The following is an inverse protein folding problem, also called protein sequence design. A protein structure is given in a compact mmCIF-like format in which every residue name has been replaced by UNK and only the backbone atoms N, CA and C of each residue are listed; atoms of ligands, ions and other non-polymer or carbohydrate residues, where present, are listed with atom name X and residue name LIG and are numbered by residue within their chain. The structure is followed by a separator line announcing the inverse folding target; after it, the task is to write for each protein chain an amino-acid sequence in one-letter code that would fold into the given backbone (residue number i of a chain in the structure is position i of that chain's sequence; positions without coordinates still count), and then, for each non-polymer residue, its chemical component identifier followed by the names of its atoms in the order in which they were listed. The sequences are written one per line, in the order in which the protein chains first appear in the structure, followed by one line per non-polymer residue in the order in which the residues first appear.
data_IF_774900482462
#
_entry.id   IF_774900482462
#
_cell.length_a   1.000
_cell.length_b   1.000
_cell.length_c   1.000
_cell.angle_alpha   90.00
_cell.angle_beta   90.00
_cell.angle_gamma   90.00
#
_symmetry.space_group_name_H-M   'P 1'
#
loop_
_entity.id
_entity.type
_entity.pdbx_description
1 polymer ?
#
# COMPACT_ATOMS: atom_id res chain seq x y z
N UNK A 1 -18.88 3.67 -12.46
CA UNK A 1 -19.02 3.08 -11.82
C UNK A 1 -17.74 1.65 -12.01
N UNK A 2 -17.13 0.95 -11.10
CA UNK A 2 -16.33 -0.03 -11.42
C UNK A 2 -16.39 -1.12 -11.90
N UNK A 3 -15.68 -1.77 -12.78
CA UNK A 3 -16.26 -2.92 -13.51
C UNK A 3 -16.41 -4.34 -12.39
N UNK A 4 -16.94 -5.22 -12.61
CA UNK A 4 -17.13 -6.49 -12.09
C UNK A 4 -16.33 -7.36 -12.92
N UNK A 5 -15.44 -7.77 -12.11
CA UNK A 5 -14.26 -9.26 -12.42
C UNK A 5 -15.75 -10.40 -12.70
N UNK A 6 -15.59 -11.36 -13.47
CA UNK A 6 -16.26 -12.78 -13.46
C UNK A 6 -15.92 -13.56 -12.43
N UNK A 7 -16.51 -14.57 -12.15
CA UNK A 7 -15.96 -15.55 -10.97
C UNK A 7 -14.87 -16.06 -11.48
N UNK A 8 -13.78 -16.94 -11.59
CA UNK A 8 -12.81 -17.21 -12.06
C UNK A 8 -11.61 -18.20 -10.97
N UNK A 9 -12.30 -17.63 -9.99
CA UNK A 9 -11.65 -18.53 -8.42
C UNK A 9 -12.92 -19.65 -8.29
N UNK A 10 -12.69 -20.35 -7.66
CA UNK A 10 -13.83 -21.53 -6.92
C UNK A 10 -14.16 -21.07 -5.79
N UNK A 11 -15.28 -21.61 -5.21
CA UNK A 11 -15.67 -21.42 -4.07
C UNK A 11 -15.01 -21.18 -2.92
N UNK A 12 -13.75 -21.43 -2.34
CA UNK A 12 -12.91 -20.81 -1.68
C UNK A 12 -11.99 -19.69 -1.93
N UNK A 13 -12.28 -19.17 -2.63
CA UNK A 13 -11.28 -18.51 -3.42
C UNK A 13 -10.02 -18.51 -3.28
N UNK A 14 -9.02 -17.31 -3.01
CA UNK A 14 -7.96 -17.65 -3.12
C UNK A 14 -7.27 -16.84 -1.56
N UNK A 15 -6.21 -17.60 -1.01
CA UNK A 15 -5.66 -17.03 0.10
C UNK A 15 -4.08 -16.88 0.10
N UNK A 16 -3.79 -15.74 0.12
CA UNK A 16 -2.79 -15.46 -0.54
C UNK A 16 -1.50 -15.13 1.00
N UNK A 17 -0.31 -15.32 1.05
CA UNK A 17 0.01 -15.24 2.15
C UNK A 17 1.11 -13.68 2.37
N UNK A 18 1.25 -13.41 3.37
CA UNK A 18 1.54 -12.14 3.38
C UNK A 18 3.58 -11.98 3.45
N UNK A 19 4.15 -11.11 2.46
CA UNK A 19 6.10 -11.43 1.82
C UNK A 19 6.48 -10.01 2.36
N UNK A 20 7.77 -10.11 2.91
CA UNK A 20 8.49 -9.15 3.66
C UNK A 20 8.42 -8.14 2.24
N UNK A 21 8.46 -6.50 2.28
CA UNK A 21 8.67 -6.06 0.83
C UNK A 21 9.90 -5.67 0.80
N UNK A 22 10.56 -6.35 -0.39
CA UNK A 22 12.10 -5.73 -0.92
C UNK A 22 12.06 -5.51 -2.28
N UNK A 23 13.10 -4.73 -2.56
CA UNK A 23 13.26 -4.63 -3.96
C UNK A 23 13.26 -5.61 -4.85
N UNK A 24 13.66 -6.73 -4.57
CA UNK A 24 13.83 -7.95 -5.47
C UNK A 24 12.25 -8.40 -5.48
N UNK A 25 11.73 -8.84 -4.63
CA UNK A 25 10.32 -9.45 -4.46
C UNK A 25 9.66 -8.35 -5.04
N UNK A 26 9.17 -7.31 -5.12
CA UNK A 26 8.96 -6.42 -5.64
C UNK A 26 9.16 -6.02 -6.96
N UNK A 27 10.22 -6.09 -8.03
CA UNK A 27 10.86 -5.46 -9.28
C UNK A 27 9.49 -5.74 -10.16
N UNK A 28 8.56 -7.02 -10.13
CA UNK A 28 7.89 -7.30 -11.26
C UNK A 28 6.97 -6.05 -11.20
N UNK A 29 6.45 -5.64 -10.33
CA UNK A 29 5.09 -4.83 -10.14
C UNK A 29 5.71 -3.09 -10.09
N UNK A 30 7.12 -2.79 -9.65
CA UNK A 30 7.48 -1.40 -9.69
C UNK A 30 9.03 -1.46 -8.88
N UNK A 31 8.86 -0.28 -7.77
CA UNK A 31 9.92 -0.40 -7.27
C UNK A 31 9.87 -0.24 -5.22
N UNK A 32 10.07 -1.57 -4.70
CA UNK A 32 9.89 -0.98 -3.46
C UNK A 32 11.52 -0.07 -3.09
N UNK A 33 10.86 1.15 -2.62
CA UNK A 33 12.72 2.37 -1.94
C UNK A 33 12.71 1.83 -0.50
N UNK A 34 13.92 1.67 -0.53
CA UNK A 34 14.37 1.22 0.90
C UNK A 34 15.94 1.83 0.63
N UNK A 35 16.33 2.11 2.07
CA UNK A 35 17.85 2.52 2.63
C UNK A 35 18.54 1.88 1.57
N UNK A 36 19.27 1.96 1.09
CA UNK A 36 20.81 1.87 -0.17
C UNK A 36 21.61 1.06 0.82
N UNK A 37 22.30 1.65 2.25
CA UNK A 37 23.30 1.47 2.74
C UNK A 37 23.49 0.78 4.50
N UNK A 38 24.17 0.31 4.96
CA UNK A 38 23.68 -0.42 5.99
C UNK A 38 22.76 0.39 7.10
N UNK A 39 22.20 -0.18 8.36
CA UNK A 39 21.89 -0.29 9.38
C UNK A 39 22.35 1.53 9.71
N UNK A 40 21.84 3.00 9.71
CA UNK A 40 22.25 4.22 10.08
C UNK A 40 23.22 3.70 11.46
N UNK A 41 22.45 3.26 12.25
CA UNK A 41 23.71 3.06 13.82
C UNK A 41 24.70 2.51 13.72
N UNK A 42 25.10 1.98 12.80
CA UNK A 42 26.22 1.10 11.90
C UNK A 42 27.68 2.20 11.10
N UNK A 43 26.32 2.84 10.39
CA UNK A 43 27.27 4.25 9.19
C UNK A 43 26.83 5.38 9.84
N UNK A 44 27.69 6.26 10.75
CA UNK A 44 27.62 7.22 10.72
C UNK A 44 28.63 8.55 10.48
N UNK A 45 29.65 8.32 9.63
CA UNK A 45 31.04 9.26 8.77
C UNK A 45 30.87 8.20 7.54
N UNK A 46 30.35 9.50 6.38
CA UNK A 46 30.90 9.14 4.95
C UNK A 46 31.99 8.58 4.74
N UNK A 47 32.28 7.88 4.01
CA UNK A 47 33.06 7.30 3.09
C UNK A 47 33.78 8.64 3.03
N UNK A 48 35.80 7.89 2.82
CA UNK A 48 36.47 9.01 2.31
C UNK A 48 36.98 9.42 1.25
N UNK A 49 36.64 7.86 0.38
CA UNK A 49 36.85 7.46 -1.12
C UNK A 49 35.66 6.67 -1.81
N UNK A 50 35.81 6.94 -3.35
CA UNK A 50 34.35 6.45 -4.02
C UNK A 50 34.96 4.83 -3.67
N UNK A 51 35.87 4.03 -3.28
CA UNK A 51 36.20 2.67 -3.21
C UNK A 51 35.93 2.39 -1.92
N UNK A 52 35.87 3.31 -1.01
CA UNK A 52 34.99 3.38 0.32
C UNK A 52 33.51 2.72 0.50
N UNK A 53 33.15 3.54 -0.56
CA UNK A 53 31.41 3.09 -0.66
C UNK A 53 31.15 1.54 -0.38
N UNK A 54 30.03 1.51 0.80
CA UNK A 54 29.65 0.01 0.53
C UNK A 54 28.85 -0.34 -0.53
N UNK A 55 28.73 -1.60 -0.99
CA UNK A 55 28.14 -1.87 -2.39
C UNK A 55 25.95 -1.81 -1.66
N UNK A 56 25.64 -1.80 -2.03
CA UNK A 56 23.83 -1.44 -1.83
C UNK A 56 23.42 -2.79 -1.15
N UNK A 57 22.79 -2.35 0.04
CA UNK A 57 21.71 -3.74 0.33
C UNK A 57 21.03 -5.00 -0.83
N UNK A 58 20.68 -3.62 -1.42
CA UNK A 58 19.88 -4.93 -2.56
C UNK A 58 20.20 -4.86 -3.69
N UNK A 59 21.48 -5.12 -4.32
CA UNK A 59 21.60 -5.36 -5.44
C UNK A 59 20.99 -6.75 -6.29
N UNK A 60 21.00 -6.35 -7.69
CA UNK A 60 21.15 -5.11 -8.63
C UNK A 60 20.04 -4.40 -8.66
N UNK A 61 19.12 -4.59 -7.85
CA UNK A 61 17.77 -3.76 -7.84
C UNK A 61 18.18 -2.32 -7.28
N UNK A 62 19.21 -1.48 -6.60
CA UNK A 62 19.53 -0.46 -5.98
C UNK A 62 21.12 0.23 -6.80
N UNK A 63 21.39 1.02 -7.45
CA UNK A 63 22.55 1.20 -8.04
C UNK A 63 23.57 1.71 -6.59
N UNK A 64 24.85 1.86 -7.26
CA UNK A 64 25.70 2.29 -6.39
C UNK A 64 25.74 3.54 -6.02
N UNK A 65 25.69 3.67 -4.72
CA UNK A 65 25.56 5.52 -4.22
C UNK A 65 27.25 6.40 -4.90
N UNK A 66 27.13 7.46 -4.82
CA UNK A 66 28.20 8.16 -5.43
C UNK A 66 28.40 9.18 -4.36
N UNK A 67 29.87 9.38 -3.82
CA UNK A 67 30.26 10.92 -3.16
C UNK A 67 29.41 12.38 -3.50
N UNK A 68 28.05 12.85 -2.87
CA UNK A 68 27.94 14.04 -2.82
C UNK A 68 27.95 15.00 -1.62
N UNK A 69 27.92 16.32 -2.11
CA UNK A 69 27.40 17.61 -1.44
C UNK A 69 29.28 17.74 -0.60
N UNK A 70 30.15 17.48 -1.27
CA UNK A 70 31.80 17.80 -0.56
C UNK A 70 31.62 16.85 -0.39
N UNK A 71 31.34 15.44 -0.22
CA UNK A 71 32.13 14.29 0.40
C UNK A 71 30.85 13.91 1.78
N UNK A 72 30.28 14.99 2.12
CA UNK A 72 29.51 14.46 3.10
C UNK A 72 28.39 13.99 2.92
N UNK A 73 27.64 13.64 1.81
CA UNK A 73 26.45 12.86 1.70
C UNK A 73 27.01 11.93 0.98
N UNK A 74 25.80 10.27 0.25
CA UNK A 74 26.24 9.34 -0.05
C UNK A 74 24.56 9.71 -1.27
N UNK A 75 25.11 9.85 -2.75
CA UNK A 75 23.91 9.82 -3.93
C UNK A 75 23.50 8.70 -4.17
N UNK A 76 22.36 7.93 -4.02
CA UNK A 76 21.75 6.59 -4.27
C UNK A 76 21.07 7.00 -5.56
N UNK A 77 21.43 7.27 -6.94
CA UNK A 77 20.18 7.77 -7.87
C UNK A 77 20.63 6.85 -9.24
N UNK A 78 19.03 6.31 -10.03
CA UNK A 78 17.53 6.82 -9.36
C UNK A 78 17.59 5.40 -8.38
N UNK A 79 16.32 5.82 -7.67
CA UNK A 79 16.27 4.60 -6.58
C UNK A 79 14.64 4.68 -7.04
N UNK A 80 13.99 5.30 -8.33
CA UNK A 80 12.83 4.66 -8.30
C UNK A 80 12.85 5.31 -9.97
N UNK A 81 11.70 4.90 -10.95
CA UNK A 81 11.33 5.77 -12.34
C UNK A 81 10.21 6.26 -11.73
N UNK A 82 10.48 7.52 -13.11
CA UNK A 82 8.87 8.57 -13.11
C UNK A 82 8.57 7.98 -14.22
N UNK A 83 7.47 7.35 -14.48
CA UNK A 83 6.98 6.98 -15.86
C UNK A 83 5.70 8.25 -16.45
N UNK A 84 5.85 8.67 -17.23
CA UNK A 84 4.07 9.35 -17.79
C UNK A 84 4.14 9.34 -19.22
N UNK A 85 3.35 8.05 -19.59
CA UNK A 85 3.06 7.92 -20.94
C UNK A 85 1.37 8.44 -21.54
N UNK A 86 0.81 9.55 -20.43
CA UNK A 86 -0.69 10.10 -21.22
C UNK A 86 -0.17 10.18 -22.74
N UNK A 87 -1.67 9.61 -23.30
CA UNK A 87 -1.41 9.79 -24.78
C UNK A 87 -1.52 11.39 -24.69
N UNK A 88 -0.63 11.89 -26.15
CA UNK A 88 -1.03 13.31 -26.28
C UNK A 88 -2.26 13.82 -27.00
N UNK A 89 -2.83 14.65 -26.49
CA UNK A 89 -4.24 14.97 -26.58
C UNK A 89 -4.19 15.62 -28.18
N UNK A 90 -4.52 14.45 -29.33
CA UNK A 90 -5.04 14.88 -30.70
C UNK A 90 -5.94 13.80 -30.95
N UNK A 91 -6.59 15.09 -31.91
CA UNK A 91 -7.21 14.48 -33.04
C UNK A 91 -8.88 14.46 -32.83
N UNK A 92 -9.54 14.97 -31.86
CA UNK A 92 -10.53 14.77 -32.27
C UNK A 92 -11.56 16.02 -30.99
N UNK A 93 -11.72 17.20 -31.41
CA UNK A 93 -12.00 17.63 -30.69
C UNK A 93 -11.77 19.54 -30.34
N UNK A 94 -12.90 20.25 -31.22
CA UNK A 94 -12.76 21.73 -31.39
C UNK A 94 -12.29 22.70 -30.46
N UNK A 95 -11.16 23.21 -30.51
CA UNK A 95 -10.32 24.46 -29.33
C UNK A 95 -9.19 23.65 -28.30
N UNK A 96 -8.19 22.93 -29.13
CA UNK A 96 -6.82 23.39 -28.22
C UNK A 96 -6.30 23.96 -28.11
N UNK A 97 -6.29 24.53 -26.50
CA UNK A 97 -4.85 25.30 -26.17
C UNK A 97 -3.56 24.35 -26.41
N UNK A 98 -3.12 24.85 -27.08
CA UNK A 98 -1.84 24.21 -27.85
C UNK A 98 -0.67 24.70 -26.28
N UNK A 99 -1.01 25.35 -25.79
CA UNK A 99 -0.26 25.49 -24.37
C UNK A 99 -0.46 24.48 -23.52
N UNK A 100 -1.60 23.92 -22.73
CA UNK A 100 -1.83 22.90 -22.03
C UNK A 100 -1.28 21.30 -22.48
N UNK A 101 -0.18 21.40 -21.78
CA UNK A 101 0.19 20.19 -21.85
C UNK A 101 -0.53 18.84 -21.39
N UNK A 102 -0.44 17.45 -21.88
CA UNK A 102 -0.90 16.42 -22.22
C UNK A 102 -1.28 15.86 -20.72
N UNK A 103 0.05 15.97 -19.62
CA UNK A 103 -0.48 15.12 -18.19
C UNK A 103 0.38 16.60 -17.48
N UNK A 104 0.33 16.56 -16.16
CA UNK A 104 1.43 16.80 -14.88
C UNK A 104 1.85 16.75 -13.92
N UNK A 105 3.12 16.55 -13.47
CA UNK A 105 3.57 16.07 -12.05
C UNK A 105 2.77 16.60 -11.01
N UNK A 106 2.05 15.94 -10.00
CA UNK A 106 0.75 15.76 -9.15
C UNK A 106 1.42 15.34 -7.71
N UNK A 107 1.99 15.98 -6.69
CA UNK A 107 2.27 15.80 -5.18
C UNK A 107 0.74 15.69 -4.32
N UNK A 108 0.53 14.76 -3.68
CA UNK A 108 -0.52 14.87 -3.07
C UNK A 108 -0.38 14.13 -1.35
N UNK A 109 -1.19 14.97 0.07
CA UNK A 109 -1.27 13.81 0.90
C UNK A 109 -2.30 13.07 1.05
N UNK A 110 -2.43 11.74 1.48
CA UNK A 110 -3.22 10.47 1.59
C UNK A 110 -3.38 10.31 3.53
N UNK A 111 -4.26 10.52 3.64
CA UNK A 111 -4.02 10.23 5.40
C UNK A 111 -4.83 9.18 5.09
N UNK A 112 -4.34 7.94 5.58
CA UNK A 112 -4.58 6.46 5.52
C UNK A 112 -5.23 6.05 6.79
N UNK A 113 -6.24 5.92 7.02
CA UNK A 113 -6.31 5.01 8.60
C UNK A 113 -6.86 3.97 8.38
N UNK A 114 -6.63 3.00 9.94
CA UNK A 114 -6.44 1.36 9.68
C UNK A 114 -7.51 0.73 9.18
N UNK A 115 -8.17 0.16 8.50
CA UNK A 115 -9.11 -0.91 7.70
C UNK A 115 -8.73 -2.08 8.63
N UNK A 116 -10.41 -2.54 8.71
CA UNK A 116 -11.05 -3.73 9.10
C UNK A 116 -10.63 -4.90 8.44
N UNK A 117 -10.00 -6.02 9.31
CA UNK A 117 -9.92 -7.35 8.38
C UNK A 117 -10.97 -7.55 7.07
N UNK A 118 -12.56 -7.30 7.31
CA UNK A 118 -13.27 -7.46 6.33
C UNK A 118 -13.61 -6.76 4.95
N UNK A 119 -12.26 -5.52 4.73
CA UNK A 119 -11.73 -5.26 3.37
C UNK A 119 -12.85 -3.67 3.24
N UNK A 120 -14.20 -3.86 3.90
CA UNK A 120 -14.94 -2.28 3.78
C UNK A 120 -15.52 -1.62 4.84
N UNK A 121 -14.85 -0.30 4.64
CA UNK A 121 -15.05 1.18 5.53
C UNK A 121 -14.44 1.17 6.63
N UNK A 122 -14.68 1.95 7.38
CA UNK A 122 -14.21 2.10 8.73
C UNK A 122 -15.91 2.00 9.82
N UNK A 123 -15.64 1.34 11.01
CA UNK A 123 -17.09 0.83 11.81
C UNK A 123 -17.64 -0.44 11.69
N UNK A 124 -17.54 -0.97 12.70
CA UNK A 124 -18.21 -0.75 14.19
C UNK A 124 -17.87 -1.62 14.79
N UNK A 125 -17.48 -1.65 16.40
CA UNK A 125 -16.85 -2.50 17.40
C UNK A 125 -17.81 -3.98 17.59
N UNK A 126 -18.05 -4.91 16.70
CA UNK A 126 -19.01 -5.39 16.95
C UNK A 126 -18.67 -6.87 17.64
N UNK A 127 -19.17 -7.09 18.96
CA UNK A 127 -18.49 -8.16 19.67
C UNK A 127 -19.21 -9.13 19.62
N UNK A 128 -19.33 -9.96 18.27
CA UNK A 128 -19.61 -10.96 17.69
C UNK A 128 -19.08 -11.42 16.51
N UNK A 129 -18.38 -12.69 16.68
CA UNK A 129 -17.34 -13.69 15.93
C UNK A 129 -16.03 -14.42 16.51
N UNK A 130 -16.19 -14.22 17.66
CA UNK A 130 -14.74 -15.37 18.71
C UNK A 130 -15.62 -16.86 18.27
N UNK A 131 -15.63 -17.25 17.48
CA UNK A 131 -15.45 -19.00 17.09
C UNK A 131 -14.48 -19.16 17.45
N UNK A 132 -14.02 -20.22 18.36
CA UNK A 132 -13.62 -21.25 18.27
C UNK A 132 -12.41 -22.14 18.11
N UNK A 133 -10.95 -22.06 18.06
CA UNK A 133 -10.11 -22.88 17.01
C UNK A 133 -9.18 -21.79 15.86
N UNK A 134 -7.89 -21.56 16.61
CA UNK A 134 -7.15 -20.97 15.63
C UNK A 134 -7.56 -20.61 14.20
N UNK A 135 -7.85 -19.60 14.28
CA UNK A 135 -8.41 -18.67 12.92
C UNK A 135 -7.23 -17.82 12.53
N UNK A 136 -7.42 -18.13 11.62
CA UNK A 136 -6.23 -17.34 10.77
C UNK A 136 -6.89 -15.84 10.51
N UNK A 137 -6.20 -14.65 11.18
CA UNK A 137 -6.67 -13.09 10.68
C UNK A 137 -6.19 -12.80 8.95
N UNK A 138 -7.40 -12.74 8.57
CA UNK A 138 -7.39 -12.34 7.44
C UNK A 138 -7.78 -11.11 6.43
N UNK A 139 -7.21 -10.49 5.98
CA UNK A 139 -7.90 -8.84 5.10
C UNK A 139 -8.20 -9.49 3.55
N UNK A 140 -9.72 -9.05 3.69
CA UNK A 140 -10.26 -9.30 2.24
C UNK A 140 -10.12 -8.51 1.55
N UNK A 141 -10.15 -8.99 0.25
CA UNK A 141 -9.93 -7.55 -1.00
C UNK A 141 -10.64 -7.85 -1.90
N UNK A 142 -11.32 -7.05 -1.63
CA UNK A 142 -12.87 -6.43 -2.59
C UNK A 142 -12.11 -5.73 -3.86
N UNK A 143 -11.38 -4.83 -4.20
CA UNK A 143 -11.10 -4.01 -5.22
C UNK A 143 -9.71 -4.26 -5.88
N UNK A 144 -9.36 -3.87 -7.30
CA UNK A 144 -8.06 -3.44 -7.10
C UNK A 144 -8.03 -2.54 -8.22
N UNK A 145 -7.72 -1.36 -8.33
CA UNK A 145 -6.94 -0.19 -9.06
C UNK A 145 -5.92 0.00 -9.93
N UNK A 146 -5.42 0.78 -11.24
CA UNK A 146 -4.47 0.92 -11.45
C UNK A 146 -4.50 2.47 -12.54
N UNK A 147 -3.43 2.73 -12.56
CA UNK A 147 -2.91 3.86 -13.59
C UNK A 147 -2.29 3.52 -14.48
N UNK A 148 -3.08 3.51 -15.32
CA UNK A 148 -2.36 2.83 -16.97
C UNK A 148 -1.15 3.51 -17.19
N UNK A 149 -1.18 5.12 -17.11
CA UNK A 149 -0.04 5.92 -17.90
C UNK A 149 0.78 6.35 -17.05
N UNK A 150 0.99 6.49 -15.64
CA UNK A 150 1.82 6.68 -14.74
C UNK A 150 2.42 5.57 -13.59
N UNK A 151 3.71 5.60 -13.29
CA UNK A 151 3.77 5.75 -12.22
C UNK A 151 3.25 6.26 -10.67
N UNK A 152 3.00 5.64 -9.49
CA UNK A 152 2.40 5.76 -8.61
C UNK A 152 2.82 5.63 -7.63
N UNK A 153 4.14 6.82 -6.64
CA UNK A 153 4.69 6.65 -5.60
C UNK A 153 3.72 7.00 -4.15
N UNK A 154 4.30 6.02 -3.27
CA UNK A 154 3.75 6.52 -1.59
C UNK A 154 4.99 6.47 -0.89
N UNK A 155 5.22 7.16 -0.29
CA UNK A 155 6.07 7.61 1.22
C UNK A 155 5.58 7.97 1.95
N UNK A 156 5.69 6.88 3.49
CA UNK A 156 4.90 7.04 4.73
C UNK A 156 5.54 8.19 5.12
N UNK A 157 4.99 8.82 5.94
CA UNK A 157 5.57 9.65 7.19
C UNK A 157 4.92 9.54 8.46
N UNK A 158 6.40 9.75 9.39
CA UNK A 158 6.20 9.07 10.62
C UNK A 158 5.77 7.78 11.47
N UNK A 159 5.91 6.81 10.44
CA UNK A 159 6.07 5.46 10.90
C UNK A 159 7.41 4.70 10.43
N UNK A 160 7.33 3.96 11.80
CA UNK A 160 8.66 3.71 12.41
C UNK A 160 8.82 2.83 11.42
N UNK A 161 10.71 2.50 11.63
CA UNK A 161 11.25 0.95 10.89
C UNK A 161 11.37 0.26 10.95
N UNK A 162 11.46 0.06 12.72
CA UNK A 162 11.49 -1.58 13.15
C UNK A 162 9.96 -1.72 14.14
N UNK A 163 9.19 -3.04 14.22
CA UNK A 163 8.29 -3.00 15.31
C UNK A 163 9.76 -3.61 16.64
N UNK A 164 9.50 -2.80 17.66
CA UNK A 164 10.40 -3.06 18.65
C UNK A 164 10.38 -4.64 19.22
N UNK A 165 11.77 -5.16 18.50
CA UNK A 165 11.61 -6.86 18.96
C UNK A 165 12.88 -6.83 19.80
N UNK A 166 12.30 -6.43 21.16
CA UNK A 166 13.30 -6.58 21.96
C UNK A 166 14.24 -5.46 22.21
N UNK A 167 14.13 -4.28 23.56
CA UNK A 167 15.51 -4.78 25.35
C UNK A 167 14.15 -4.56 26.07
N UNK A 168 13.74 -5.27 27.03
CA UNK A 168 12.85 -5.24 28.14
C UNK A 168 13.64 -4.64 29.10
N UNK A 169 13.79 -3.50 29.58
CA UNK A 169 14.36 -2.69 30.62
C UNK A 169 13.31 -1.94 30.94
N UNK A 170 12.38 -2.76 32.07
CA UNK A 170 11.39 -2.97 32.75
C UNK A 170 11.51 -1.79 33.98
N UNK A 171 11.69 -0.96 33.52
CA UNK A 171 11.62 0.64 34.48
C UNK A 171 11.43 1.42 33.74
N UNK A 172 10.08 2.22 33.07
CA UNK A 172 9.86 3.56 33.07
C UNK A 172 8.17 3.70 32.71
N UNK A 173 7.54 3.74 33.36
CA UNK A 173 6.17 3.77 32.89
C UNK A 173 5.91 4.93 32.18
N UNK A 174 5.09 4.71 30.87
CA UNK A 174 4.29 5.35 29.81
C UNK A 174 4.27 4.18 29.38
N UNK A 175 2.33 4.14 29.45
CA UNK A 175 1.51 3.62 28.41
C UNK A 175 0.83 4.55 27.05
N UNK A 176 2.02 4.52 26.40
CA UNK A 176 2.13 5.43 25.17
C UNK A 176 1.67 4.90 23.80
N UNK A 177 0.81 4.24 23.32
CA UNK A 177 0.15 3.55 22.17
C UNK A 177 1.29 3.89 21.08
N UNK A 178 2.34 3.78 21.34
CA UNK A 178 3.49 4.39 20.30
C UNK A 178 3.69 3.52 18.95
N UNK A 179 2.47 3.26 18.53
CA UNK A 179 1.86 2.79 17.18
C UNK A 179 2.76 2.22 16.21
N UNK A 180 3.96 1.09 17.23
CA UNK A 180 4.70 -0.07 16.67
C UNK A 180 4.32 -0.84 16.26
N UNK A 181 2.88 -1.01 16.20
CA UNK A 181 2.20 -2.07 15.36
C UNK A 181 1.56 -1.68 14.20
N UNK A 182 1.84 -0.38 14.03
CA UNK A 182 0.87 -0.09 12.81
C UNK A 182 1.88 -0.72 11.25
N UNK A 183 1.09 -0.96 10.47
CA UNK A 183 1.94 -1.55 8.87
C UNK A 183 0.87 -0.87 7.79
N UNK A 184 1.70 -1.19 6.89
CA UNK A 184 0.55 -0.89 5.42
C UNK A 184 0.86 -2.02 4.61
N UNK A 185 -0.13 -2.60 4.01
CA UNK A 185 0.05 -3.78 2.91
C UNK A 185 0.15 -3.57 1.78
N UNK A 186 0.97 -4.02 0.66
CA UNK A 186 1.27 -3.23 -0.73
C UNK A 186 0.44 -4.46 -1.37
N UNK A 187 -0.72 -4.42 -2.33
CA UNK A 187 -1.31 -6.19 -2.66
C UNK A 187 -1.59 -5.54 -4.21
N UNK A 188 -0.95 -6.26 -4.93
CA UNK A 188 -0.62 -6.12 -6.57
C UNK A 188 -0.83 -7.26 -7.26
N UNK A 189 -1.09 -7.26 -8.32
CA UNK A 189 -1.22 -7.97 -9.80
C UNK A 189 -1.09 -7.44 -10.63
N UNK A 190 -0.38 -8.77 -11.21
CA UNK A 190 0.24 -7.91 -13.05
C UNK A 190 -0.76 -7.64 -13.74
N UNK A 191 -0.77 -7.25 -15.18
CA UNK A 191 -1.91 -6.89 -15.78
C UNK A 191 -1.98 -8.20 -16.49
N UNK A 192 -2.60 -8.96 -17.16
CA UNK A 192 -3.55 -10.37 -17.87
C UNK A 192 -3.28 -9.80 -18.85
N UNK A 193 -2.47 -10.40 -20.01
CA UNK A 193 -2.46 -10.03 -21.29
C UNK A 193 -2.98 -11.39 -21.94
N UNK A 194 -4.16 -10.80 -22.91
CA UNK A 194 -4.20 -11.76 -23.21
C UNK A 194 -3.58 -11.67 -24.50
N UNK A 195 -2.53 -13.03 -25.23
CA UNK A 195 -2.18 -13.02 -26.11
C UNK A 195 -3.19 -12.87 -27.19
N UNK A 196 -2.75 -11.63 -28.41
CA UNK A 196 -3.33 -11.69 -29.45
C UNK A 196 -3.20 -12.95 -30.62
N UNK A 197 -4.46 -13.52 -30.94
CA UNK A 197 -4.25 -14.65 -31.73
C UNK A 197 -3.79 -14.00 -32.99
N UNK A 198 -2.32 -14.06 -33.46
CA UNK A 198 -1.32 -13.81 -34.33
C UNK A 198 -2.41 -13.37 -35.68
N UNK A 199 -2.70 -12.29 -36.21
CA UNK A 199 -3.76 -11.58 -37.38
C UNK A 199 -2.83 -12.49 -38.88
N UNK A 200 -3.93 -13.66 -38.29
CA UNK A 200 -4.22 -15.35 -40.00
C UNK A 200 -4.06 -13.88 -41.30
N UNK A 201 -3.47 -14.64 -42.03
CA UNK A 201 -3.00 -13.32 -43.34
C UNK A 201 -4.61 -13.38 -43.97
N UNK A 202 -4.89 -12.18 -44.65
CA UNK A 202 -6.26 -12.31 -45.17
C UNK A 202 -6.46 -13.28 -45.69
N UNK A 203 -7.47 -14.47 -45.53
CA UNK A 203 -7.39 -15.35 -46.85
C UNK A 203 -8.74 -14.62 -47.96
N UNK A 204 -8.04 -14.80 -49.43
CA UNK A 204 -8.72 -14.21 -50.31
C UNK A 204 -10.18 -14.73 -50.72
N UNK A 205 -11.06 -13.47 -51.00
CA UNK A 205 -12.56 -13.60 -50.72
C UNK A 205 -12.49 -15.25 -52.20
N UNK A 206 -13.70 -15.67 -51.90
CA UNK A 206 -14.35 -16.29 -53.22
C UNK A 206 -16.12 -16.38 -52.82
N UNK A 207 -16.72 -15.79 -53.57
CA UNK A 207 -18.05 -15.48 -53.43
C UNK A 207 -19.40 -16.89 -53.40
N UNK A 208 -19.78 -17.76 -52.71
CA UNK A 208 -20.50 -18.49 -53.48
C UNK A 208 -21.02 -19.75 -52.05
N UNK A 209 -22.48 -19.01 -51.35
CA UNK A 209 -23.41 -19.66 -50.84
C UNK A 209 -24.63 -18.76 -50.20
N UNK A 210 -25.95 -19.24 -50.05
CA UNK A 210 -26.81 -18.36 -48.99
C UNK A 210 -26.79 -19.06 -48.09
N UNK A 211 -26.67 -18.19 -46.98
CA UNK A 211 -26.08 -18.69 -45.74
C UNK A 211 -27.95 -19.65 -45.10
N UNK A 212 -27.50 -20.87 -44.56
CA UNK A 212 -28.48 -21.96 -43.79
C UNK A 212 -28.86 -20.65 -42.44
N UNK A 213 -30.34 -21.23 -42.27
CA UNK A 213 -30.51 -20.77 -40.88
C UNK A 213 -30.26 -21.68 -39.95
N UNK A 214 -30.07 -21.42 -38.97
CA UNK A 214 -29.15 -22.46 -37.10
C UNK A 214 -27.91 -23.07 -37.37
N UNK A 215 -27.47 -22.15 -37.15
CA UNK A 215 -25.96 -22.84 -36.06
C UNK A 215 -26.00 -21.59 -34.60
N UNK A 216 -26.83 -22.26 -33.40
CA UNK A 216 -26.44 -21.43 -32.90
C UNK A 216 -25.10 -21.44 -32.06
N UNK A 217 -24.36 -20.75 -32.07
CA UNK A 217 -22.97 -21.29 -31.17
C UNK A 217 -23.07 -20.86 -29.47
N UNK A 218 -23.49 -22.17 -28.81
CA UNK A 218 -23.35 -22.30 -27.16
C UNK A 218 -21.98 -22.02 -27.10
N UNK A 219 -21.02 -20.51 -27.31
CA UNK A 219 -20.19 -20.01 -26.06
C UNK A 219 -20.17 -18.55 -25.32
N UNK A 220 -20.63 -19.56 -23.88
CA UNK A 220 -21.18 -18.08 -22.97
C UNK A 220 -19.45 -17.49 -22.85
N UNK A 221 -19.57 -16.60 -24.27
CA UNK A 221 -18.19 -15.60 -24.16
C UNK A 221 -18.50 -14.64 -23.10
N UNK A 222 -18.03 -15.15 -22.03
CA UNK A 222 -18.04 -13.75 -20.53
C UNK A 222 -17.47 -12.87 -21.41
N UNK A 223 -18.11 -11.80 -21.98
CA UNK A 223 -17.27 -10.54 -21.79
C UNK A 223 -16.80 -9.83 -21.04
N UNK A 224 -15.11 -9.94 -20.82
CA UNK A 224 -14.24 -8.95 -20.26
C UNK A 224 -14.28 -7.60 -19.99
N UNK A 225 -15.10 -6.78 -19.70
CA UNK A 225 -15.38 -5.65 -19.71
C UNK A 225 -14.07 -4.62 -19.15
N UNK A 226 -13.28 -5.08 -19.09
CA UNK A 226 -11.83 -4.47 -19.06
C UNK A 226 -10.91 -5.13 -19.83
N UNK A 227 -10.15 -4.28 -20.69
CA UNK A 227 -8.73 -4.34 -21.61
C UNK A 227 -8.12 -4.52 -20.63
N UNK A 228 -7.62 -5.82 -20.59
CA UNK A 228 -6.11 -6.15 -19.54
C UNK A 228 -6.30 -6.22 -18.04
N UNK A 229 -7.33 -7.22 -17.67
CA UNK A 229 -7.65 -7.36 -16.20
C UNK A 229 -6.43 -7.61 -15.27
N UNK A 230 -6.57 -7.89 -13.98
CA UNK A 230 -5.33 -8.34 -13.33
C UNK A 230 -5.42 -9.60 -13.43
N UNK A 231 -3.94 -10.09 -13.45
CA UNK A 231 -3.84 -11.74 -13.34
C UNK A 231 -3.86 -11.98 -11.73
N UNK A 232 -5.42 -12.46 -11.50
CA UNK A 232 -5.28 -13.26 -10.01
C UNK A 232 -4.60 -14.45 -9.84
N UNK A 233 -4.04 -14.75 -11.18
CA UNK A 233 -3.05 -16.00 -10.49
C UNK A 233 -1.70 -15.69 -10.12
N UNK A 234 -1.71 -14.73 -10.66
CA UNK A 234 0.22 -13.75 -9.83
C UNK A 234 -0.24 -12.69 -8.86
N UNK A 235 -1.25 -12.79 -8.15
CA UNK A 235 -1.59 -11.34 -7.48
C UNK A 235 -0.69 -12.10 -5.69
N UNK A 236 0.10 -10.97 -5.17
CA UNK A 236 0.84 -10.85 -4.30
C UNK A 236 0.77 -10.05 -3.18
N UNK A 237 0.79 -10.59 -2.15
CA UNK A 237 0.65 -9.40 -0.78
C UNK A 237 1.66 -9.24 -0.25
N UNK A 238 2.39 -7.44 0.08
CA UNK A 238 3.70 -7.28 1.22
C UNK A 238 3.21 -6.64 2.54
N UNK A 239 3.47 -7.00 3.16
CA UNK A 239 4.25 -6.10 4.49
C UNK A 239 5.02 -4.92 4.48
N UNK A 240 4.78 -4.51 4.42
CA UNK A 240 6.04 -2.80 4.38
C UNK A 240 5.83 -2.24 5.60
N UNK A 241 7.18 -1.44 6.04
CA UNK A 241 7.47 -0.61 7.44
C UNK A 241 7.83 0.86 7.14
N UNK A 242 7.55 1.58 8.17
CA UNK A 242 7.75 2.87 8.00
C UNK A 242 9.21 3.30 7.11
N UNK A 243 10.42 2.71 6.88
CA UNK A 243 11.25 2.80 6.28
C UNK A 243 11.20 2.47 4.75
N UNK A 244 10.47 2.22 4.38
CA UNK A 244 9.93 1.98 2.81
C UNK A 244 9.09 2.44 2.22
N UNK A 245 9.50 2.38 1.06
CA UNK A 245 8.15 3.29 -0.35
C UNK A 245 7.76 2.51 -1.52
N UNK A 246 7.12 2.66 -1.84
CA UNK A 246 6.75 2.00 -2.81
C UNK A 246 6.45 2.85 -4.31
N UNK A 247 7.03 2.17 -5.33
CA UNK A 247 6.38 3.31 -6.55
C UNK A 247 5.73 2.12 -7.39
N UNK A 248 4.23 2.23 -7.68
CA UNK A 248 3.61 1.03 -8.83
C UNK A 248 4.58 1.43 -10.05
N UNK A 249 4.42 0.76 -10.49
CA UNK A 249 4.74 0.80 -12.26
C UNK A 249 3.41 0.78 -13.09
N UNK A 250 3.47 1.42 -14.29
CA UNK A 250 2.90 1.83 -14.49
C UNK A 250 1.60 0.61 -15.88
N UNK A 251 0.45 0.71 -15.37
CA UNK A 251 -0.52 -0.38 -15.40
C UNK A 251 -0.73 -1.44 -14.07
N UNK A 252 0.13 -1.07 -13.17
CA UNK A 252 0.24 -2.35 -12.29
C UNK A 252 -1.30 -2.44 -11.86
N UNK A 253 -1.68 -3.53 -11.35
CA UNK A 253 -2.93 -3.84 -10.28
C UNK A 253 -2.60 -3.78 -9.48
N UNK A 254 -3.32 -2.80 -8.01
CA UNK A 254 -2.50 -2.46 -7.13
C UNK A 254 -4.57 -2.46 -5.90
N UNK A 255 -4.29 -2.81 -4.29
CA UNK A 255 -5.04 -2.38 -3.95
C UNK A 255 -5.08 -0.71 -3.27
N UNK A 256 -6.45 -0.27 -3.37
CA UNK A 256 -6.24 1.10 -2.42
C UNK A 256 -5.52 0.72 -1.04
N UNK A 257 -4.73 1.73 -0.43
CA UNK A 257 -3.86 1.99 0.60
C UNK A 257 -4.42 1.27 1.80
N UNK A 258 -3.86 -0.05 2.06
CA UNK A 258 -4.24 -0.47 3.33
C UNK A 258 -3.43 -0.59 4.12
N UNK A 259 -3.99 0.32 5.70
CA UNK A 259 -3.25 0.66 6.72
C UNK A 259 -3.34 -0.15 7.74
N UNK A 260 -2.90 -1.25 8.73
CA UNK A 260 -3.38 -2.21 9.64
C UNK A 260 -2.96 -1.66 11.11
N UNK A 261 -3.41 -1.74 12.45
CA UNK A 261 -2.75 -1.34 13.62
C UNK A 261 -3.74 0.11 13.88
N UNK A 262 -3.18 0.52 14.98
CA UNK A 262 -3.99 1.44 15.85
C UNK A 262 -3.40 2.88 15.67
N UNK A 263 -2.93 3.32 14.33
CA UNK A 263 -2.93 4.39 13.82
C UNK A 263 -3.23 5.34 12.39
N UNK A 264 -2.92 6.00 11.97
CA UNK A 264 -3.47 6.56 10.42
C UNK A 264 -1.81 6.41 10.06
N UNK A 265 -1.50 6.04 8.79
CA UNK A 265 -0.40 6.87 8.14
C UNK A 265 -0.76 7.91 6.93
N UNK A 266 0.01 8.96 7.21
CA UNK A 266 0.04 10.01 6.23
C UNK A 266 1.39 9.47 5.50
N UNK A 267 0.55 9.59 3.84
CA UNK A 267 1.95 9.28 2.69
C UNK A 267 1.50 10.52 2.10
N UNK A 268 3.07 10.89 1.59
CA UNK A 268 3.28 11.53 0.41
C UNK A 268 3.22 11.03 -0.62
N UNK A 269 2.07 11.18 -1.83
CA UNK A 269 1.93 10.71 -2.99
C UNK A 269 2.59 11.40 -4.27
N UNK A 270 3.31 10.47 -4.84
CA UNK A 270 3.91 11.24 -6.58
C UNK A 270 3.30 11.13 -7.73
N UNK A 271 2.24 11.14 -8.65
CA UNK A 271 2.24 10.49 -9.67
C UNK A 271 2.35 11.82 -10.64
N UNK A 272 1.73 11.68 -12.10
CA UNK A 272 1.27 12.32 -12.94
C UNK A 272 -0.40 12.54 -13.49
N UNK A 273 -0.65 13.29 -13.42
CA UNK A 273 -2.00 13.25 -14.06
C UNK A 273 -2.33 14.27 -15.30
N UNK A 274 -3.92 13.37 -16.18
CA UNK A 274 -4.06 14.50 -16.88
C UNK A 274 -5.66 15.03 -16.63
N UNK A 275 -6.22 14.77 -15.74
CA UNK A 275 -7.62 15.23 -15.18
C UNK A 275 -8.60 14.25 -15.80
N UNK A 276 -8.59 13.45 -16.44
CA UNK A 276 -9.29 12.49 -17.22
C UNK A 276 -9.92 11.20 -16.38
N UNK A 277 -10.80 11.51 -15.87
CA UNK A 277 -10.64 9.99 -14.55
C UNK A 277 -10.25 8.95 -15.10
N UNK A 278 -10.65 8.14 -16.50
CA UNK A 278 -10.81 6.99 -16.69
C UNK A 278 -9.35 6.46 -17.27
N UNK A 279 -8.57 7.80 -17.73
CA UNK A 279 -6.98 7.90 -17.88
C UNK A 279 -6.13 7.79 -17.03
N UNK A 280 -7.00 8.74 -15.33
CA UNK A 280 -5.94 8.65 -14.48
C UNK A 280 -5.84 7.54 -13.79
N UNK A 281 -7.22 6.77 -13.24
CA UNK A 281 -7.28 5.50 -12.70
C UNK A 281 -8.51 4.33 -13.25
N UNK A 282 -8.21 3.68 -13.05
CA UNK A 282 -9.05 2.15 -13.67
C UNK A 282 -9.66 1.61 -12.40
N UNK A 283 -10.44 0.94 -11.82
CA UNK A 283 -10.93 0.20 -10.67
C UNK A 283 -11.48 -0.73 -11.60
N UNK A 284 -11.46 -1.67 -10.49
CA UNK A 284 -12.33 -3.37 -11.17
C UNK A 284 -12.92 -3.94 -9.83
N UNK A 285 -13.81 -4.20 -9.62
CA UNK A 285 -14.06 -5.13 -8.01
C UNK A 285 -14.17 -6.52 -8.54
N UNK A 286 -13.51 -7.11 -7.62
CA UNK A 286 -13.22 -8.51 -7.82
C UNK A 286 -14.29 -9.87 -7.52
N UNK A 287 -15.51 -8.87 -7.43
CA UNK A 287 -16.65 -9.82 -7.35
C UNK A 287 -16.63 -10.84 -5.94
N UNK A 288 -16.81 -11.83 -6.40
CA UNK A 288 -17.23 -12.60 -6.08
C UNK A 288 -15.56 -13.91 -5.84
N UNK A 289 -14.82 -13.44 -6.34
CA UNK A 289 -13.53 -13.51 -6.55
C UNK A 289 -12.64 -13.63 -4.82
N UNK A 290 -12.95 -14.35 -4.10
CA UNK A 290 -12.82 -14.34 -2.99
C UNK A 290 -11.56 -14.01 -2.47
N UNK A 291 -10.32 -12.98 -2.83
CA UNK A 291 -9.29 -13.04 -2.68
C UNK A 291 -8.85 -12.17 -1.33
N UNK A 292 -8.10 -13.00 -0.35
CA UNK A 292 -7.45 -13.18 1.01
C UNK A 292 -6.31 -13.16 1.08
N UNK A 293 -5.55 -12.05 2.35
CA UNK A 293 -4.38 -12.28 2.27
C UNK A 293 -4.27 -12.80 3.99
N UNK A 294 -3.24 -13.37 4.43
CA UNK A 294 -3.68 -14.23 5.62
C UNK A 294 -2.20 -12.97 6.50
N UNK A 295 -2.89 -12.30 7.50
CA UNK A 295 -2.28 -11.47 8.25
C UNK A 295 -1.91 -11.98 9.85
N UNK A 296 -2.38 -13.13 9.80
CA UNK A 296 -2.15 -13.65 11.21
C UNK A 296 -0.76 -13.26 12.37
N UNK A 297 0.23 -13.18 11.11
CA UNK A 297 1.48 -13.03 11.30
C UNK A 297 1.58 -11.44 12.03
N UNK A 298 0.84 -10.77 11.80
CA UNK A 298 0.97 -8.99 11.87
C UNK A 298 0.08 -8.98 13.93
N UNK A 299 -1.18 -10.11 13.37
CA UNK A 299 -2.34 -9.74 14.31
C UNK A 299 -1.87 -10.36 15.56
N UNK A 300 -1.29 -11.11 15.57
CA UNK A 300 -0.65 -12.03 17.10
C UNK A 300 0.84 -10.92 17.30
N UNK A 301 0.72 -9.96 17.28
CA UNK A 301 2.04 -9.26 17.74
C UNK A 301 0.90 -8.39 18.64
N UNK A 302 -0.36 -8.44 18.74
CA UNK A 302 -1.30 -7.52 19.69
C UNK A 302 -1.27 -7.87 20.93
N UNK A 303 -0.88 -7.48 22.01
CA UNK A 303 -1.22 -8.24 23.28
C UNK A 303 -2.84 -8.46 23.83
N UNK A 304 -3.37 -9.33 23.89
CA UNK A 304 -4.87 -9.41 24.10
C UNK A 304 -5.27 -8.16 25.07
N UNK A 305 -6.06 -7.62 24.89
CA UNK A 305 -6.47 -6.67 26.35
C UNK A 305 -6.78 -7.50 27.52
N UNK A 306 -6.04 -6.97 28.40
CA UNK A 306 -6.34 -7.84 29.81
C UNK A 306 -7.95 -7.81 30.49
N UNK A 307 -8.73 -8.59 30.60
CA UNK A 307 -9.47 -9.29 31.86
C UNK A 307 -9.96 -7.88 32.21
N UNK A 308 -11.52 -7.92 31.66
CA UNK A 308 -12.39 -7.08 32.75
C UNK A 308 -12.34 -7.84 33.99
N UNK A 309 -12.18 -6.86 34.93
CA UNK A 309 -12.42 -6.97 36.32
C UNK A 309 -13.68 -6.55 36.70
N UNK A 310 -14.68 -7.75 36.77
CA UNK A 310 -15.69 -7.63 37.78
C UNK A 310 -15.92 -6.97 39.16
N UNK A 311 -15.93 -5.67 39.30
CA UNK A 311 -16.29 -4.88 40.21
C UNK A 311 -17.56 -5.47 40.78
N UNK A 312 -18.17 -6.59 41.75
CA UNK A 312 -19.13 -6.24 42.19
C UNK A 312 -19.16 -5.71 43.51
N UNK A 313 -20.02 -4.69 43.71
CA UNK A 313 -20.22 -3.77 44.77
C UNK A 313 -20.33 -4.46 46.02
N UNK A 314 -19.70 -3.86 47.15
CA UNK A 314 -19.77 -3.79 48.25
C UNK A 314 -19.82 -1.95 48.92
N UNK A 315 -20.73 -2.34 49.64
CA UNK A 315 -20.59 -1.05 50.16
C UNK A 315 -20.46 -1.04 51.64
N UNK A 316 -19.10 -0.05 52.22
CA UNK A 316 -18.86 0.06 53.35
C UNK A 316 -18.74 1.77 53.80
N UNK A 317 -19.84 1.69 54.68
CA UNK A 317 -19.54 3.22 55.35
C UNK A 317 -18.05 3.31 56.23
N UNK A 318 -17.54 4.30 56.63
CA UNK A 318 -16.58 4.24 57.46
C UNK A 318 -15.48 6.09 57.47
N UNK A 319 -16.80 7.20 58.36
CA UNK A 319 -15.32 8.26 58.39
C UNK A 319 -14.31 7.80 58.66
N UNK A 320 -13.04 8.73 58.46
CA UNK A 320 -12.02 9.38 59.41
C UNK A 320 -11.39 10.36 58.71
N UNK A 321 -11.08 11.71 59.48
CA UNK A 321 -10.61 13.07 59.07
C UNK A 321 -9.25 13.54 58.95
N UNK A 322 -9.06 14.68 58.31
CA UNK A 322 -7.83 15.31 58.19
C UNK A 322 -6.66 14.97 57.90
N UNK A 323 -6.19 15.93 56.85
CA UNK A 323 -5.00 16.94 56.59
C UNK A 323 -3.80 17.05 55.88
N UNK A 324 -4.22 18.07 54.54
CA UNK A 324 -3.38 18.79 54.18
C UNK A 324 -2.32 18.10 53.08
N UNK A 325 -1.61 19.64 52.76
CA UNK A 325 -1.99 20.75 52.02
C UNK A 325 -1.30 20.70 50.02
N UNK A 326 -1.57 21.82 49.35
CA UNK A 326 -1.18 22.00 48.23
C UNK A 326 -0.32 22.96 48.16
N UNK A 327 0.61 22.92 46.98
CA UNK A 327 1.48 23.32 46.39
C UNK A 327 1.38 24.91 45.83
N UNK A 328 2.09 25.36 45.60
CA UNK A 328 1.45 26.55 44.70
C UNK A 328 2.30 27.24 43.28
N UNK A 329 1.43 27.53 42.55
CA UNK A 329 2.19 27.83 41.45
C UNK A 329 3.07 28.85 41.71
N UNK A 330 4.45 29.36 41.23
CA UNK A 330 5.41 30.31 40.77
C UNK A 330 5.17 31.15 39.61
N UNK A 331 4.72 31.92 39.42
CA UNK A 331 4.87 33.23 38.41
C UNK A 331 6.33 34.20 38.54
N UNK A 332 7.21 34.35 37.49
CA UNK A 332 7.57 34.80 37.08
C UNK A 332 7.84 36.10 36.46
N UNK A 333 7.96 37.29 37.41
CA UNK A 333 7.67 38.44 36.74
C UNK A 333 9.15 39.03 35.68
N UNK A 334 9.16 39.52 34.62
CA UNK A 334 10.54 40.16 34.13
C UNK A 334 10.17 41.59 34.14
N UNK A 335 11.40 42.22 34.84
CA UNK A 335 11.46 43.74 34.81
C UNK A 335 12.51 44.02 33.49
N UNK A 336 12.06 44.95 32.78
CA UNK A 336 13.28 45.12 31.96
C UNK A 336 14.09 46.33 32.50
N UNK A 337 15.73 46.34 31.78
CA UNK A 337 16.06 47.28 31.82
C UNK A 337 17.12 47.87 30.69
N UNK A 338 17.37 48.90 30.03
CA UNK A 338 17.98 49.68 29.58
C UNK A 338 18.80 49.09 27.88
#
# INVERSE_FOLDING_TARGET
MPLTLPTTLGINGLLIPLEPLTPSTFSPFGTAITGPLPDPRKMNKPPVSASEIPPPLHAPHQPQATLANQNSALKTSPISVFQNSYPSSSANGTSQDLRKPSSWPQMSMFSCFPRNLSGIGMDVPDGQGRVGAASRDVFRVSILERHPYTTQTFVPLGLAAETDSGDVDADVGSHDDDGNDTVFLVIVAPTLTSPLPAASPPSSLSPSSPPDPLVIPQSSTITTTTNNPPDLSRIRAFVARGDQAVTYGAGTWHAPMVVLGSRRVDFVVTQFVNGVPDDDCQEVLLGDNLVKVDVTSISRKQPSSSTQKDSTADENHGLWSMGRPSRPKRRLHVKPKL
#
